data_IF_871979998949
#
_entry.id   IF_871979998949
#
_cell.length_a   1.000
_cell.length_b   1.000
_cell.length_c   1.000
_cell.angle_alpha   90.00
_cell.angle_beta   90.00
_cell.angle_gamma   90.00
#
_symmetry.space_group_name_H-M   'P 1'
#
loop_
_entity.id
_entity.type
_entity.pdbx_description
1 polymer ?
#
# COMPACT_ATOMS: atom_id res chain seq x y z
N UNK A 1 1.16 10.92 2.48
CA UNK A 1 0.31 9.58 2.72
C UNK A 1 -0.25 9.96 0.81
N UNK A 2 -0.88 9.07 0.57
CA UNK A 2 -2.22 8.91 -0.84
C UNK A 2 -2.33 7.34 -0.92
N UNK A 3 -3.38 7.37 -1.69
CA UNK A 3 -4.13 6.34 -1.53
C UNK A 3 -4.44 6.00 -2.88
N UNK A 4 -5.17 4.83 -4.27
CA UNK A 4 -5.44 3.94 -5.09
C UNK A 4 -6.67 3.14 -4.96
N UNK A 5 -7.78 3.05 -5.94
CA UNK A 5 -8.21 2.37 -5.76
C UNK A 5 -8.20 1.47 -6.83
N UNK A 6 -8.30 0.36 -6.84
CA UNK A 6 -7.61 -0.76 -7.57
C UNK A 6 -9.08 -0.66 -8.63
N UNK A 7 -8.67 -0.59 -10.44
CA UNK A 7 -9.74 -0.83 -11.22
C UNK A 7 -10.47 -2.36 -11.35
N UNK A 8 -10.90 -3.06 -12.03
CA UNK A 8 -11.31 -4.27 -13.19
C UNK A 8 -9.89 -3.70 -14.37
N UNK A 9 -9.73 -4.71 -14.52
CA UNK A 9 -8.73 -4.23 -15.85
C UNK A 9 -9.16 -4.20 -17.68
N UNK A 10 -8.25 -3.70 -17.91
CA UNK A 10 -8.56 -3.10 -18.96
C UNK A 10 -9.31 -4.27 -20.23
N UNK A 11 -8.17 -5.23 -19.92
CA UNK A 11 -8.89 -6.46 -21.46
C UNK A 11 -9.40 -7.69 -20.42
N UNK A 12 -9.41 -9.16 -21.03
CA UNK A 12 -10.38 -9.79 -20.45
C UNK A 12 -8.94 -11.07 -20.06
N UNK A 13 -7.76 -10.30 -20.29
CA UNK A 13 -6.34 -11.38 -19.65
C UNK A 13 -6.15 -11.37 -18.45
N UNK A 14 -6.85 -10.38 -17.72
CA UNK A 14 -6.32 -9.87 -16.66
C UNK A 14 -5.11 -8.76 -16.40
N UNK A 15 -5.11 -8.54 -15.17
CA UNK A 15 -3.47 -6.99 -15.29
C UNK A 15 -3.39 -7.49 -13.71
N UNK A 16 -2.17 -6.62 -13.83
CA UNK A 16 -1.58 -6.63 -12.64
C UNK A 16 -1.01 -4.91 -11.93
N UNK A 17 -0.98 -4.87 -11.09
CA UNK A 17 -0.44 -3.69 -10.45
C UNK A 17 0.54 -3.56 -9.38
N UNK A 18 1.68 -2.54 -9.31
CA UNK A 18 2.47 -2.84 -8.25
C UNK A 18 2.10 -0.98 -7.50
N UNK A 19 2.12 -0.69 -6.35
CA UNK A 19 1.98 0.59 -5.52
C UNK A 19 2.99 0.65 -5.05
N UNK A 20 3.65 2.36 -4.26
CA UNK A 20 4.44 2.59 -3.61
C UNK A 20 5.21 3.82 -3.78
N UNK A 21 7.01 3.63 -3.59
CA UNK A 21 7.38 4.73 -3.79
C UNK A 21 8.59 4.78 -4.58
N UNK A 22 8.85 5.60 -5.31
CA UNK A 22 10.02 5.63 -6.24
C UNK A 22 10.84 7.08 -5.80
N UNK A 23 12.38 7.10 -5.68
CA UNK A 23 13.13 8.27 -6.11
C UNK A 23 13.57 8.82 -7.29
N UNK A 24 13.80 9.90 -7.76
CA UNK A 24 13.81 10.33 -9.46
C UNK A 24 15.10 9.49 -10.06
N UNK A 25 16.05 8.81 -9.75
CA UNK A 25 16.34 7.74 -10.57
C UNK A 25 16.28 6.36 -10.66
N UNK A 26 14.92 6.33 -10.20
CA UNK A 26 14.08 4.77 -10.31
C UNK A 26 13.94 4.72 -12.04
N UNK A 27 13.98 3.48 -12.75
CA UNK A 27 14.08 2.45 -13.85
C UNK A 27 12.74 3.30 -14.26
N UNK A 28 12.08 4.40 -15.25
CA UNK A 28 10.39 4.39 -15.69
C UNK A 28 10.38 3.34 -16.42
N UNK A 29 10.59 2.09 -17.50
CA UNK A 29 10.35 1.14 -17.49
C UNK A 29 10.70 0.31 -17.36
N UNK A 30 10.55 -0.51 -16.26
CA UNK A 30 10.35 -1.39 -14.90
C UNK A 30 9.57 -1.01 -14.30
N UNK A 31 8.95 -1.87 -13.51
CA UNK A 31 8.03 -2.06 -12.21
C UNK A 31 8.62 -1.14 -11.36
N UNK A 32 7.83 -0.72 -10.39
CA UNK A 32 8.32 -0.05 -9.15
C UNK A 32 8.49 -1.68 -8.32
N UNK A 33 9.37 -1.54 -7.63
CA UNK A 33 10.36 -2.47 -6.85
C UNK A 33 11.72 -2.77 -7.76
N UNK A 34 11.40 -2.58 -8.63
CA UNK A 34 12.69 -3.18 -9.72
C UNK A 34 14.22 -3.01 -9.30
N UNK A 35 14.68 -1.86 -9.01
CA UNK A 35 15.50 -1.32 -8.81
C UNK A 35 15.69 -1.22 -7.12
N UNK A 36 16.58 -0.65 -6.63
CA UNK A 36 17.26 0.18 -6.09
C UNK A 36 16.62 1.49 -4.90
N UNK A 37 15.83 2.13 -6.12
CA UNK A 37 15.13 3.36 -6.19
C UNK A 37 13.94 3.64 -5.76
N UNK A 38 13.41 2.55 -5.36
CA UNK A 38 11.86 2.23 -5.76
C UNK A 38 11.46 0.74 -4.65
N UNK A 39 10.06 1.18 -3.96
CA UNK A 39 9.59 0.30 -2.90
C UNK A 39 8.08 -0.03 -3.22
N UNK A 40 8.00 -1.61 -3.20
CA UNK A 40 6.51 -1.99 -4.09
C UNK A 40 5.60 -2.40 -3.02
N UNK A 41 4.29 -2.55 -3.11
CA UNK A 41 3.44 -3.56 -2.94
C UNK A 41 2.73 -3.90 -4.03
N UNK A 42 2.64 -5.41 -3.85
CA UNK A 42 1.95 -5.70 -5.27
C UNK A 42 0.35 -6.54 -5.07
N UNK A 43 -0.54 -6.62 -5.85
CA UNK A 43 -1.53 -7.21 -5.72
C UNK A 43 -1.47 -8.79 -5.50
N UNK A 44 -0.31 -9.32 -6.19
CA UNK A 44 -0.70 -11.00 -6.30
C UNK A 44 0.02 -11.22 -4.93
N UNK A 45 -0.40 -11.84 -3.92
CA UNK A 45 0.20 -12.41 -2.85
C UNK A 45 0.20 -11.50 -1.34
N UNK A 46 0.05 -10.28 -1.92
CA UNK A 46 0.42 -9.49 -0.95
C UNK A 46 1.82 -8.78 -0.80
N UNK A 47 3.10 -9.05 -1.69
CA UNK A 47 4.42 -9.32 -1.15
C UNK A 47 4.49 -7.85 -1.50
N UNK A 48 5.78 -7.75 -0.65
CA UNK A 48 6.43 -6.29 -0.99
C UNK A 48 7.96 -6.86 -1.87
N UNK A 49 8.25 -5.78 -2.36
CA UNK A 49 9.25 -5.70 -3.61
C UNK A 49 10.10 -4.13 -3.54
N UNK A 50 11.68 -4.95 -3.51
CA UNK A 50 12.53 -4.06 -3.78
C UNK A 50 13.88 -4.54 -3.97
N UNK A 51 14.54 -3.65 -5.01
CA UNK A 51 15.79 -4.30 -6.14
C UNK A 51 15.34 -6.10 -6.55
N UNK A 52 14.08 -5.91 -7.13
CA UNK A 52 13.42 -7.14 -8.02
C UNK A 52 14.07 -7.75 -6.54
N UNK A 53 14.03 -7.92 -5.59
CA UNK A 53 13.86 -9.33 -4.13
C UNK A 53 12.31 -9.19 -3.97
N UNK A 54 11.75 -10.21 -4.13
CA UNK A 54 10.15 -10.57 -3.77
C UNK A 54 10.22 -11.02 -2.27
N UNK A 55 9.41 -10.77 -1.48
CA UNK A 55 9.02 -11.07 -0.18
C UNK A 55 7.50 -11.39 0.44
N UNK A 56 6.79 -12.08 0.04
CA UNK A 56 5.39 -12.74 -0.21
C UNK A 56 4.69 -12.49 1.48
N UNK A 57 5.66 -12.64 2.39
CA UNK A 57 4.99 -12.93 3.63
C UNK A 57 4.36 -11.36 4.42
N UNK A 58 4.17 -10.09 3.56
CA UNK A 58 4.31 -8.99 3.82
C UNK A 58 2.60 -8.49 4.42
N UNK A 59 2.01 -8.39 3.03
CA UNK A 59 0.61 -8.33 3.76
C UNK A 59 -0.63 -9.18 2.55
N UNK A 60 -1.67 -8.52 2.99
CA UNK A 60 -2.91 -9.69 2.37
C UNK A 60 -2.87 -9.33 0.96
N UNK A 61 -2.98 -10.48 0.23
CA UNK A 61 -2.92 -9.62 -1.57
C UNK A 61 -4.53 -9.02 -1.94
N UNK A 62 -4.53 -8.04 -2.91
CA UNK A 62 -5.53 -7.18 -3.07
C UNK A 62 -5.78 -7.51 -4.96
N UNK A 63 -7.10 -6.91 -5.12
CA UNK A 63 -7.89 -7.21 -6.47
C UNK A 63 -8.56 -5.39 -6.51
N UNK A 64 -9.37 -5.36 -7.43
CA UNK A 64 -10.46 -4.57 -8.08
C UNK A 64 -11.42 -4.75 -6.80
N UNK A 65 -11.89 -3.19 -6.64
CA UNK A 65 -12.42 -2.83 -5.57
C UNK A 65 -11.41 -2.22 -4.50
N UNK A 66 -10.71 -2.60 -4.32
CA UNK A 66 -9.45 -2.62 -3.00
C UNK A 66 -9.28 -1.26 -3.00
N UNK A 67 -8.94 -0.71 -1.82
CA UNK A 67 -8.57 0.82 -1.70
C UNK A 67 -6.99 0.57 -1.12
N UNK A 68 -5.68 0.88 -1.88
CA UNK A 68 -4.44 0.77 -1.52
C UNK A 68 -3.62 2.11 -0.46
N UNK A 69 -3.61 2.13 0.55
CA UNK A 69 -3.00 3.35 1.37
C UNK A 69 -1.61 2.92 1.07
N UNK A 70 -0.75 4.38 0.53
CA UNK A 70 0.67 4.51 0.71
C UNK A 70 1.13 5.67 1.77
N UNK A 71 1.64 4.67 2.97
CA UNK A 71 2.86 6.30 4.28
C UNK A 71 4.53 5.72 4.02
N UNK A 72 4.51 7.23 4.04
CA UNK A 72 6.10 7.34 4.15
C UNK A 72 5.69 7.88 5.12
N UNK A 73 7.08 8.01 5.96
CA UNK A 73 7.30 8.42 7.34
C UNK A 73 9.30 8.58 6.89
N UNK A 74 8.97 10.10 6.94
CA UNK A 74 10.51 10.40 6.57
C UNK A 74 11.17 11.64 7.30
N UNK A 75 11.97 10.99 8.40
CA UNK A 75 12.86 12.16 9.08
C UNK A 75 13.31 13.00 8.43
N UNK A 76 13.80 13.86 8.83
CA UNK A 76 14.57 15.34 8.60
C UNK A 76 15.66 15.75 8.69
N UNK A 77 16.03 14.48 9.56
CA UNK A 77 17.62 14.67 10.10
C UNK A 77 18.62 13.55 9.52
N UNK A 78 17.73 12.53 8.88
CA UNK A 78 18.37 11.20 8.14
C UNK A 78 19.36 12.06 7.32
N UNK A 79 19.82 13.26 6.92
CA UNK A 79 20.54 13.41 6.04
C UNK A 79 22.56 13.34 6.28
N UNK A 80 22.56 13.37 7.84
CA UNK A 80 23.71 13.07 8.32
C UNK A 80 24.15 12.25 9.16
N UNK A 81 24.71 11.14 8.75
CA UNK A 81 25.43 10.19 9.37
C UNK A 81 25.33 8.47 8.52
N UNK A 82 26.31 8.59 8.00
CA UNK A 82 26.83 6.93 7.44
C UNK A 82 27.87 6.75 8.85
N UNK A 83 27.38 5.88 10.06
CA UNK A 83 27.82 4.97 11.34
C UNK A 83 28.98 4.45 10.24
N UNK A 84 29.93 4.25 9.99
CA UNK A 84 30.58 3.67 9.48
C UNK A 84 30.99 3.03 11.08
N UNK A 85 30.48 1.26 11.35
CA UNK A 85 31.25 0.69 12.05
C UNK A 85 30.82 -0.60 11.80
N UNK A 86 31.75 -1.21 11.37
CA UNK A 86 31.85 -2.86 11.06
C UNK A 86 31.67 -3.23 12.29
N UNK A 87 30.42 -3.31 13.30
CA UNK A 87 30.28 -3.97 14.26
C UNK A 87 29.87 -5.68 13.98
N UNK A 88 30.63 -6.74 14.37
CA UNK A 88 30.55 -7.79 14.21
C UNK A 88 29.38 -8.54 14.48
N UNK A 89 27.92 -8.53 14.28
CA UNK A 89 27.30 -9.60 15.01
C UNK A 89 27.21 -11.18 14.76
N UNK A 90 27.47 -11.81 15.45
CA UNK A 90 27.79 -13.25 15.74
C UNK A 90 25.86 -13.79 15.73
N UNK A 91 25.29 -14.35 15.43
CA UNK A 91 24.33 -14.47 15.48
C UNK A 91 23.88 -15.97 16.52
N UNK A 92 23.84 -16.07 18.27
CA UNK A 92 23.71 -17.20 18.70
C UNK A 92 22.03 -17.55 17.81
N UNK A 93 22.63 -19.08 18.00
CA UNK A 93 21.16 -20.07 17.72
C UNK A 93 20.29 -20.01 18.61
N UNK A 94 19.12 -19.98 18.46
CA UNK A 94 17.82 -19.57 19.47
C UNK A 94 17.59 -20.88 20.44
N UNK A 95 17.21 -20.80 21.67
CA UNK A 95 17.59 -21.80 22.35
C UNK A 95 16.07 -22.27 22.58
N UNK A 96 15.97 -23.54 22.14
CA UNK A 96 14.16 -23.95 22.22
C UNK A 96 12.99 -23.62 23.76
N UNK A 97 12.58 -23.07 23.31
CA UNK A 97 10.95 -23.18 25.07
C UNK A 97 10.80 -21.71 25.61
N UNK A 98 11.30 -20.73 25.02
CA UNK A 98 11.05 -19.23 25.47
C UNK A 98 9.52 -19.19 24.66
N UNK A 99 8.57 -19.45 25.28
CA UNK A 99 7.15 -18.90 25.49
C UNK A 99 6.68 -17.27 25.13
N UNK A 100 6.89 -17.12 23.84
CA UNK A 100 6.51 -15.33 23.94
C UNK A 100 5.31 -15.15 23.52
N UNK A 101 4.87 -14.02 25.00
CA UNK A 101 3.88 -13.30 25.60
C UNK A 101 2.87 -12.73 24.42
N UNK A 102 2.29 -13.31 23.90
CA UNK A 102 0.75 -12.97 23.23
C UNK A 102 0.72 -11.06 23.49
N UNK A 103 0.94 -10.18 22.84
CA UNK A 103 0.90 -8.93 23.16
C UNK A 103 2.07 -7.71 23.73
N UNK A 104 2.54 -8.03 22.63
CA UNK A 104 3.44 -6.74 22.63
C UNK A 104 3.20 -5.87 21.42
N UNK A 105 2.62 -5.13 22.44
CA UNK A 105 2.13 -3.19 21.20
C UNK A 105 3.09 -2.50 20.73
N UNK A 106 2.91 -2.66 19.24
CA UNK A 106 3.91 -2.21 18.11
C UNK A 106 4.97 -0.98 19.11
N UNK A 107 5.97 -1.65 18.90
CA UNK A 107 7.04 -0.02 19.55
C UNK A 107 6.95 0.50 17.70
N UNK A 108 6.39 1.69 17.89
CA UNK A 108 5.77 2.14 16.82
C UNK A 108 7.89 2.71 15.79
N UNK A 109 8.20 2.29 14.47
CA UNK A 109 9.33 2.53 14.66
C UNK A 109 9.85 3.95 14.09
N UNK A 110 10.76 4.37 14.86
CA UNK A 110 10.97 5.86 15.07
C UNK A 110 11.62 6.40 14.03
N UNK A 111 11.65 5.36 12.91
CA UNK A 111 13.31 5.27 11.96
C UNK A 111 12.21 5.53 10.56
N UNK A 112 12.97 6.33 9.69
CA UNK A 112 12.24 6.39 8.15
C UNK A 112 11.67 4.99 8.07
N UNK A 113 10.49 4.92 7.97
CA UNK A 113 9.61 3.68 7.31
C UNK A 113 8.66 4.02 6.05
N UNK A 114 8.00 2.83 5.48
CA UNK A 114 6.76 2.74 4.52
C UNK A 114 6.01 1.54 5.07
N UNK A 115 4.26 2.24 5.42
CA UNK A 115 3.59 1.22 5.51
C UNK A 115 2.47 1.24 4.75
N UNK A 116 1.83 0.29 4.61
CA UNK A 116 0.47 -0.14 3.41
C UNK A 116 -0.91 -0.19 4.02
N UNK A 117 -1.45 0.08 3.72
CA UNK A 117 -3.14 -0.24 3.89
C UNK A 117 -3.51 -0.41 3.01
N UNK A 118 -4.70 -1.40 3.61
CA UNK A 118 -5.72 -2.29 2.28
C UNK A 118 -6.96 -2.40 3.30
N UNK A 119 -8.00 -1.16 2.33
CA UNK A 119 -9.39 -0.52 2.65
C UNK A 119 -9.27 0.31 4.35
N UNK A 120 -8.15 0.59 4.77
CA UNK A 120 -7.53 1.28 5.85
C UNK A 120 -7.46 0.57 7.35
N UNK A 121 -6.94 -0.74 6.84
CA UNK A 121 -6.40 -1.66 7.54
C UNK A 121 -4.78 -1.57 7.31
N UNK A 122 -3.92 -1.27 8.73
CA UNK A 122 -2.71 -1.04 8.59
C UNK A 122 -2.21 -2.64 7.99
N UNK A 123 -1.36 -3.16 7.39
CA UNK A 123 -0.92 -3.98 6.88
C UNK A 123 0.59 -4.42 7.39
N UNK A 124 1.14 -2.97 7.94
CA UNK A 124 2.47 -3.30 9.38
C UNK A 124 3.40 -2.64 8.49
N UNK A 125 4.65 -2.72 9.09
CA UNK A 125 5.44 -2.05 8.33
C UNK A 125 6.29 -2.63 6.96
N UNK A 126 6.31 -1.68 5.89
CA UNK A 126 7.16 -2.53 4.77
C UNK A 126 8.68 -2.60 4.76
N UNK A 127 8.79 -1.43 4.84
CA UNK A 127 10.70 -1.29 4.62
C UNK A 127 10.36 -0.30 5.86
N UNK A 128 11.71 -0.66 6.78
CA UNK A 128 12.54 0.21 7.28
C UNK A 128 13.69 0.20 7.33
N UNK A 129 14.22 1.57 8.04
CA UNK A 129 16.07 2.34 7.32
C UNK A 129 15.34 2.74 6.30
N UNK A 130 14.86 2.95 5.76
CA UNK A 130 14.82 3.81 4.49
C UNK A 130 15.97 5.08 4.33
N UNK A 131 16.78 4.88 2.99
CA UNK A 131 17.40 6.36 2.85
C UNK A 131 16.31 7.30 3.21
N UNK A 132 16.87 8.95 3.71
CA UNK A 132 16.32 9.99 3.23
C UNK A 132 16.65 10.59 1.95
N UNK A 133 15.45 10.65 1.49
CA UNK A 133 15.29 10.57 0.10
C UNK A 133 13.80 11.69 -0.46
N UNK A 134 14.09 12.62 -1.76
CA UNK A 134 12.78 12.84 -1.91
C UNK A 134 12.39 11.22 -2.98
N UNK A 135 11.10 11.01 -2.31
CA UNK A 135 10.27 9.89 -2.81
C UNK A 135 8.93 10.83 -3.36
N UNK A 136 8.28 10.09 -4.32
CA UNK A 136 7.07 10.26 -5.32
C UNK A 136 6.24 9.12 -5.08
N UNK A 137 5.26 9.28 -5.18
CA UNK A 137 4.03 8.48 -5.37
C UNK A 137 4.33 7.18 -6.57
N UNK A 138 4.70 6.57 -6.62
CA UNK A 138 4.60 5.44 -8.06
C UNK A 138 3.84 4.63 -8.02
N UNK A 139 3.66 4.34 -9.25
CA UNK A 139 2.44 2.85 -9.90
C UNK A 139 2.88 2.38 -11.25
N UNK A 140 3.21 0.83 -11.08
CA UNK A 140 3.33 0.25 -12.79
C UNK A 140 2.24 -0.28 -12.42
N UNK A 141 1.48 -0.32 -13.99
CA UNK A 141 0.47 -1.38 -13.98
C UNK A 141 1.34 -2.60 -15.62
N UNK A 142 0.91 -3.85 -15.76
CA UNK A 142 0.92 -4.98 -16.29
C UNK A 142 -0.47 -5.64 -17.18
N UNK A 143 -0.24 -5.83 -18.11
CA UNK A 143 -1.49 -6.79 -18.58
C UNK A 143 -2.98 -5.72 -18.73
N UNK A 144 -2.65 -4.56 -18.36
CA UNK A 144 -4.29 -3.77 -18.53
C UNK A 144 -4.28 -3.79 -17.52
N UNK A 145 -3.66 -3.68 -16.28
CA UNK A 145 -4.03 -3.67 -15.06
C UNK A 145 -4.16 -1.88 -14.96
N UNK A 146 -5.05 -1.14 -14.21
CA UNK A 146 -5.42 -0.31 -13.70
C UNK A 146 -6.21 0.17 -12.14
N UNK A 147 -5.14 1.27 -11.75
CA UNK A 147 -5.41 2.00 -10.86
C UNK A 147 -5.84 3.47 -10.57
N UNK A 148 -6.80 3.98 -10.08
CA UNK A 148 -7.12 5.44 -9.43
C UNK A 148 -6.11 6.21 -8.34
N UNK A 149 -5.89 6.77 -8.83
CA UNK A 149 -4.72 7.51 -7.71
C UNK A 149 -5.46 8.77 -6.84
N UNK A 150 -5.67 9.18 -5.42
CA UNK A 150 -6.00 10.15 -4.75
C UNK A 150 -4.68 10.39 -4.00
N UNK A 151 -4.45 11.80 -4.04
CA UNK A 151 -3.30 12.15 -3.31
C UNK A 151 -3.63 13.17 -2.37
N UNK A 152 -5.47 12.99 -2.05
CA UNK A 152 -6.08 13.71 -0.85
C UNK A 152 -6.22 15.00 -1.34
N UNK A 153 -6.80 16.30 -0.35
CA UNK A 153 -6.52 15.89 1.24
C UNK A 153 -7.67 15.30 2.02
N UNK A 154 -9.06 14.21 0.94
CA UNK A 154 -9.81 13.65 1.26
C UNK A 154 -9.61 12.38 0.82
N UNK A 155 -9.50 11.50 1.61
CA UNK A 155 -9.08 9.66 1.56
C UNK A 155 -10.78 9.17 1.77
N UNK A 156 -10.29 8.09 0.85
CA UNK A 156 -11.75 6.77 0.90
C UNK A 156 -11.80 6.27 2.53
N UNK A 157 -10.25 6.00 2.96
CA UNK A 157 -10.28 5.81 3.84
C UNK A 157 -9.10 6.08 4.82
N UNK A 158 -9.70 7.22 5.85
CA UNK A 158 -8.59 7.96 6.58
C UNK A 158 -7.80 7.10 7.67
N UNK A 159 -6.50 7.53 7.46
CA UNK A 159 -6.24 6.48 8.84
C UNK A 159 -5.58 7.61 10.16
N UNK A 160 -5.28 7.39 11.18
CA UNK A 160 -4.84 7.76 12.36
C UNK A 160 -3.60 6.78 12.63
N UNK A 161 -2.54 7.51 12.33
CA UNK A 161 -1.44 6.72 12.22
C UNK A 161 -1.15 7.09 13.84
N UNK A 162 -1.17 6.19 14.77
CA UNK A 162 -0.78 6.14 16.42
C UNK A 162 0.92 6.69 16.44
N UNK A 163 0.96 7.95 17.48
CA UNK A 163 2.42 8.03 17.32
C UNK A 163 3.19 9.03 16.73
N UNK A 164 2.46 9.10 15.08
CA UNK A 164 3.15 9.85 14.14
C UNK A 164 2.59 10.98 13.67
N UNK A 165 1.28 11.48 14.37
CA UNK A 165 0.53 12.89 13.94
C UNK A 165 -0.42 12.31 12.60
N UNK A 166 -1.11 13.04 12.88
CA UNK A 166 -2.33 13.19 11.55
C UNK A 166 -1.15 13.08 9.76
N UNK A 167 -1.20 12.26 9.32
CA UNK A 167 -0.72 12.18 7.99
C UNK A 167 -0.70 13.55 7.34
N UNK A 168 0.41 13.64 6.40
CA UNK A 168 -0.03 15.17 5.24
C UNK A 168 0.06 14.14 4.06
N UNK A 169 -1.37 14.72 3.68
CA UNK A 169 -1.78 14.35 1.86
C UNK A 169 -0.45 14.84 0.83
N UNK A 170 -0.33 14.32 -0.10
CA UNK A 170 0.71 13.97 -0.90
C UNK A 170 0.24 15.54 -1.92
N UNK A 171 -1.19 15.79 -2.04
CA UNK A 171 -1.78 17.15 -2.48
C UNK A 171 -1.24 18.64 -1.97
N UNK A 172 -0.89 18.39 -0.79
CA UNK A 172 -0.18 19.53 0.51
C UNK A 172 0.78 19.91 -0.13
N UNK A 173 1.94 19.17 -0.63
CA UNK A 173 3.07 19.58 -1.17
C UNK A 173 3.10 20.92 -1.94
N UNK A 174 2.02 20.42 -3.12
CA UNK A 174 1.85 21.11 -4.28
C UNK A 174 0.45 21.75 -4.01
N UNK A 175 0.17 22.75 -3.61
CA UNK A 175 -1.22 23.13 -3.38
C UNK A 175 -2.05 23.93 -4.53
N UNK A 176 -3.22 23.15 -5.02
CA UNK A 176 -3.78 23.60 -6.13
C UNK A 176 -5.10 24.93 -5.83
N UNK A 177 -5.90 25.20 -7.00
CA UNK A 177 -6.88 26.64 -6.87
C UNK A 177 -7.96 25.65 -5.87
N UNK A 178 -8.51 26.28 -5.01
CA UNK A 178 -10.00 25.79 -4.35
C UNK A 178 -10.88 25.36 -4.88
N UNK A 179 -11.32 25.75 -6.32
CA UNK A 179 -12.21 25.23 -6.80
C UNK A 179 -11.94 24.04 -7.54
N UNK A 180 -10.25 23.76 -7.82
CA UNK A 180 -9.90 21.94 -8.10
C UNK A 180 -9.78 21.41 -6.67
N UNK A 181 -9.75 21.45 -5.75
CA UNK A 181 -9.96 20.86 -4.25
C UNK A 181 -11.25 20.67 -4.31
N UNK A 182 -12.57 21.49 -4.38
CA UNK A 182 -13.78 21.00 -4.47
C UNK A 182 -14.06 20.43 -5.16
N UNK A 183 -13.79 20.12 -6.63
CA UNK A 183 -14.27 18.87 -7.88
C UNK A 183 -13.82 17.64 -7.47
N UNK A 184 -12.36 17.87 -6.85
CA UNK A 184 -11.94 16.09 -6.13
C UNK A 184 -12.74 15.99 -4.96
N UNK A 185 -13.19 16.91 -4.07
CA UNK A 185 -13.49 16.15 -3.05
C UNK A 185 -14.85 15.00 -3.79
N UNK A 186 -15.56 16.16 -4.26
CA UNK A 186 -16.81 15.76 -4.59
C UNK A 186 -16.64 14.52 -5.41
N UNK A 187 -15.70 13.95 -6.31
CA UNK A 187 -15.26 13.45 -7.52
C UNK A 187 -14.98 12.00 -6.15
N UNK A 188 -13.97 12.20 -4.75
CA UNK A 188 -14.04 11.11 -4.02
C UNK A 188 -15.23 10.76 -3.33
N UNK A 189 -16.09 11.88 -3.27
CA UNK A 189 -17.15 10.82 -2.75
C UNK A 189 -18.49 10.27 -3.56
N UNK A 190 -17.95 10.65 -4.83
CA UNK A 190 -18.42 9.53 -5.91
C UNK A 190 -18.33 8.47 -5.48
N UNK A 191 -16.78 8.38 -5.51
CA UNK A 191 -16.32 6.95 -5.83
C UNK A 191 -16.18 6.28 -4.72
N UNK A 192 -16.53 6.89 -3.43
CA UNK A 192 -17.33 5.97 -2.38
C UNK A 192 -18.82 5.65 -2.42
N UNK A 193 -19.29 6.41 -3.19
CA UNK A 193 -20.63 5.74 -3.67
C UNK A 193 -20.82 4.96 -4.60
N UNK A 194 -19.91 4.83 -5.34
CA UNK A 194 -19.58 3.79 -6.44
C UNK A 194 -19.34 2.11 -5.92
N UNK A 195 -18.09 2.56 -5.20
CA UNK A 195 -17.30 1.37 -4.38
C UNK A 195 -18.78 0.85 -3.33
N UNK A 196 -19.27 1.54 -2.75
CA UNK A 196 -19.92 0.85 -1.82
C UNK A 196 -21.66 0.39 -2.63
N UNK A 197 -21.55 0.91 -4.00
CA UNK A 197 -22.72 0.09 -5.25
C UNK A 197 -21.75 -1.20 -5.65
N UNK A 198 -20.97 -1.45 -5.85
CA UNK A 198 -20.14 -2.39 -6.70
C UNK A 198 -19.88 -3.60 -5.42
N UNK A 199 -19.75 -3.06 -3.98
CA UNK A 199 -19.70 -4.11 -3.24
C UNK A 199 -20.91 -4.93 -3.10
N UNK A 200 -21.72 -4.09 -2.73
CA UNK A 200 -23.32 -4.73 -2.23
C UNK A 200 -23.32 -5.54 -3.71
N UNK A 201 -23.13 -4.64 -4.92
CA UNK A 201 -23.83 -5.93 -6.11
C UNK A 201 -23.10 -7.26 -6.24
N UNK A 202 -21.41 -7.55 -5.78
CA UNK A 202 -20.63 -8.17 -6.08
C UNK A 202 -21.24 -9.36 -4.40
N UNK A 203 -21.60 -9.39 -3.46
CA UNK A 203 -22.23 -9.86 -2.51
C UNK A 203 -23.30 -10.41 -2.85
N UNK A 204 -25.02 -10.20 -3.74
CA UNK A 204 -26.21 -10.45 -4.03
C UNK A 204 -25.45 -11.44 -5.22
N UNK A 205 -24.49 -10.99 -6.00
CA UNK A 205 -24.39 -12.57 -6.91
C UNK A 205 -23.66 -13.52 -6.15
N UNK A 206 -22.90 -13.71 -5.35
CA UNK A 206 -22.30 -14.45 -4.74
C UNK A 206 -23.38 -15.23 -4.13
N UNK A 207 -24.32 -14.35 -2.86
CA UNK A 207 -25.50 -15.63 -2.35
C UNK A 207 -26.51 -16.14 -3.52
N UNK A 208 -26.45 -15.54 -4.84
CA UNK A 208 -27.07 -16.14 -5.72
C UNK A 208 -26.09 -17.50 -6.51
N UNK A 209 -25.17 -17.45 -6.68
CA UNK A 209 -24.24 -18.35 -6.90
C UNK A 209 -24.54 -19.56 -5.97
N UNK A 210 -24.35 -19.61 -4.77
CA UNK A 210 -24.17 -20.68 -3.60
C UNK A 210 -25.56 -21.18 -3.79
N UNK A 211 -26.83 -20.14 -4.14
CA UNK A 211 -28.34 -21.01 -3.80
C UNK A 211 -28.48 -21.95 -4.62
N UNK A 212 -27.62 -21.40 -6.38
CA UNK A 212 -27.98 -22.64 -7.49
C UNK A 212 -26.61 -23.70 -7.62
N UNK A 213 -25.94 -23.42 -6.22
CA UNK A 213 -25.17 -24.15 -6.35
C UNK A 213 -26.01 -25.67 -5.41
N UNK A 214 -26.02 -25.02 -4.38
CA UNK A 214 -26.73 -26.04 -3.20
C UNK A 214 -28.06 -26.57 -4.14
N UNK A 215 -28.69 -26.11 -5.00
CA UNK A 215 -29.82 -26.84 -5.68
C UNK A 215 -29.48 -27.20 -6.49
N UNK A 216 -27.81 -27.89 -7.45
CA UNK A 216 -27.13 -28.74 -8.16
C UNK A 216 -26.78 -30.21 -7.00
N UNK A 217 -27.00 -30.35 -5.99
CA UNK A 217 -26.32 -31.30 -5.09
C UNK A 217 -27.41 -32.29 -4.67
N UNK A 218 -28.60 -31.97 -4.61
CA UNK A 218 -29.80 -32.91 -4.50
C UNK A 218 -30.45 -33.55 -6.09
N UNK A 219 -29.30 -34.10 -6.13
CA UNK A 219 -29.95 -35.76 -7.27
C UNK A 219 -28.89 -36.60 -7.53
#
# INVERSE_FOLDING_TARGET
>A
YWESVVLPPAGPEGGHVRVGWAAKPAELQAPVGYDQWSYAFRDVAGSKLHKSIREDDYGESFGPGDVIGCAILLNPEGSQKQSTSLGSFIPTPPVPGVVTPEGAGHEEPTQNHIRFFKNGRDQGVAYENIPSRNFFPAVSCYGGGRVRVNFGPEWLFPISCEGSGKPRPVADLKPKPPELIKANIEEIRRWRQDLSRQSSEIDAASETADADTDERIEF
#
